data_IF_231872297434
#
_entry.id   IF_231872297434
#
_cell.length_a   1.000
_cell.length_b   1.000
_cell.length_c   1.000
_cell.angle_alpha   90.00
_cell.angle_beta   90.00
_cell.angle_gamma   90.00
#
_symmetry.space_group_name_H-M   'P 1'
#
loop_
_entity.id
_entity.type
_entity.pdbx_description
1 polymer ?
#
# COMPACT_ATOMS: atom_id res chain seq x y z
N UNK A 1 8.53 -16.66 5.54
CA UNK A 1 8.36 -15.54 6.77
C UNK A 1 6.93 -16.12 7.55
N UNK A 2 5.72 -15.77 7.09
CA UNK A 2 4.26 -16.27 6.79
C UNK A 2 4.00 -17.44 7.40
N UNK A 3 4.50 -18.49 6.27
CA UNK A 3 4.43 -19.85 6.24
C UNK A 3 4.99 -20.65 7.49
N UNK A 4 6.09 -20.01 8.49
CA UNK A 4 6.77 -20.40 9.30
C UNK A 4 6.17 -19.41 10.70
N UNK A 5 5.54 -18.69 10.52
CA UNK A 5 4.66 -18.29 11.47
C UNK A 5 3.81 -18.78 12.33
N UNK A 6 3.35 -18.73 13.78
CA UNK A 6 2.16 -19.49 14.81
C UNK A 6 0.98 -18.39 14.62
N UNK A 7 1.35 -16.96 14.38
CA UNK A 7 -0.10 -16.06 14.08
C UNK A 7 -1.35 -16.87 13.14
N UNK A 8 -1.16 -17.40 12.58
CA UNK A 8 -1.66 -17.97 10.93
C UNK A 8 -2.56 -19.43 12.23
N UNK A 9 -4.05 -18.83 12.02
CA UNK A 9 -4.63 -19.93 13.37
C UNK A 9 -5.28 -21.52 12.03
N UNK A 10 -4.35 -22.80 12.36
CA UNK A 10 -4.74 -23.78 11.63
C UNK A 10 -5.56 -23.93 10.45
N UNK A 11 -6.76 -23.52 11.11
CA UNK A 11 -8.09 -23.84 9.88
C UNK A 11 -8.56 -22.58 8.97
N UNK A 12 -7.34 -21.44 8.97
CA UNK A 12 -7.50 -20.73 8.55
C UNK A 12 -6.02 -20.84 7.20
N UNK A 13 -5.12 -21.51 7.88
CA UNK A 13 -3.66 -21.69 6.91
C UNK A 13 -4.41 -21.95 5.06
N UNK A 14 -4.21 -22.91 5.15
CA UNK A 14 -5.14 -23.37 4.04
C UNK A 14 -5.68 -22.47 2.72
N UNK A 15 -6.51 -21.52 3.67
CA UNK A 15 -7.61 -20.57 2.72
C UNK A 15 -6.65 -19.18 2.19
N UNK A 16 -6.03 -19.27 3.72
CA UNK A 16 -5.43 -17.62 3.62
C UNK A 16 -3.79 -17.41 2.23
N UNK A 17 -3.28 -19.10 2.81
CA UNK A 17 -1.92 -18.91 1.18
C UNK A 17 -2.79 -19.73 0.41
N UNK A 18 -3.93 -19.97 -0.18
CA UNK A 18 -4.38 -19.68 -1.61
C UNK A 18 -4.69 -18.53 -1.60
N UNK A 19 -5.62 -18.05 -1.06
CA UNK A 19 -5.85 -16.41 -1.43
C UNK A 19 -4.62 -15.37 -1.36
N UNK A 20 -3.42 -15.89 -0.49
CA UNK A 20 -2.28 -14.98 -1.18
C UNK A 20 -1.81 -15.32 -2.21
N UNK A 21 -1.39 -16.58 -2.54
CA UNK A 21 -0.87 -17.06 -3.76
C UNK A 21 -1.83 -16.32 -5.12
N UNK A 22 -2.86 -16.83 -4.83
CA UNK A 22 -4.18 -15.75 -5.80
C UNK A 22 -3.83 -14.02 -6.34
N UNK A 23 -3.42 -13.56 -5.28
CA UNK A 23 -3.30 -11.81 -5.09
C UNK A 23 -1.61 -12.08 -5.34
N UNK A 24 -1.03 -12.71 -5.09
CA UNK A 24 0.57 -12.83 -6.01
C UNK A 24 0.91 -12.98 -7.00
N UNK A 25 0.35 -13.98 -7.76
CA UNK A 25 -0.47 -14.27 -8.90
C UNK A 25 -0.69 -12.97 -9.59
N UNK A 26 -1.81 -12.42 -9.48
CA UNK A 26 -2.33 -10.84 -9.86
C UNK A 26 -1.52 -9.74 -9.80
N UNK A 27 -0.96 -10.05 -8.49
CA UNK A 27 0.11 -8.48 -8.25
C UNK A 27 0.49 -8.59 -9.88
N UNK A 28 1.41 -10.06 -9.96
CA UNK A 28 2.40 -9.99 -11.27
C UNK A 28 1.97 -9.52 -12.57
N UNK A 29 1.33 -9.91 -12.54
CA UNK A 29 0.11 -9.49 -13.81
C UNK A 29 -0.05 -7.72 -14.29
N UNK A 30 -0.06 -6.92 -13.08
CA UNK A 30 -0.65 -5.88 -13.14
C UNK A 30 0.66 -4.87 -13.09
N UNK A 31 2.13 -6.00 -12.49
CA UNK A 31 2.97 -5.16 -11.68
C UNK A 31 3.95 -4.92 -13.28
N UNK A 32 4.75 -3.98 -13.55
CA UNK A 32 5.45 -3.11 -15.02
C UNK A 32 6.70 -2.08 -14.17
N UNK A 33 7.94 -2.54 -14.86
CA UNK A 33 9.32 -1.30 -14.49
C UNK A 33 9.48 -0.28 -15.72
N UNK A 34 8.15 -0.46 -16.83
CA UNK A 34 8.23 0.88 -17.17
C UNK A 34 8.16 2.24 -17.06
N UNK A 35 9.02 2.67 -15.79
CA UNK A 35 8.57 4.02 -14.99
C UNK A 35 10.02 4.53 -14.85
N UNK A 36 9.85 5.87 -14.65
CA UNK A 36 11.72 6.32 -14.14
C UNK A 36 11.59 6.30 -12.64
N UNK A 37 12.46 5.51 -12.34
CA UNK A 37 13.05 5.28 -10.82
C UNK A 37 13.16 6.82 -10.43
N UNK A 38 12.89 7.61 -9.39
CA UNK A 38 13.32 7.96 -8.39
C UNK A 38 13.73 7.70 -7.11
N UNK A 39 13.86 8.45 -5.92
CA UNK A 39 14.60 8.46 -4.80
C UNK A 39 13.21 8.84 -4.04
N UNK A 40 12.96 7.99 -3.63
CA UNK A 40 11.54 8.13 -2.74
C UNK A 40 11.35 8.07 -1.09
N UNK A 41 10.55 8.93 -0.29
CA UNK A 41 10.35 8.35 0.98
C UNK A 41 10.58 6.73 1.02
N UNK A 42 9.49 6.55 0.37
CA UNK A 42 8.85 4.95 0.51
C UNK A 42 7.83 4.44 1.30
N UNK A 43 8.17 5.49 2.49
CA UNK A 43 6.19 5.44 3.19
C UNK A 43 5.61 6.48 3.48
N UNK A 44 5.13 7.32 2.45
CA UNK A 44 5.00 8.73 2.37
C UNK A 44 3.10 8.64 2.47
N UNK A 45 2.65 8.44 3.84
CA UNK A 45 1.29 8.44 4.78
C UNK A 45 1.23 10.15 5.27
N UNK A 46 0.11 10.38 5.78
CA UNK A 46 -0.49 11.12 6.63
C UNK A 46 0.50 10.76 7.82
N UNK A 47 0.33 9.78 8.51
CA UNK A 47 1.41 9.65 9.72
C UNK A 47 2.67 9.90 10.13
N UNK A 48 3.44 10.10 8.46
CA UNK A 48 4.94 9.97 8.73
C UNK A 48 4.89 11.85 8.11
N UNK A 49 3.99 12.30 8.41
CA UNK A 49 3.89 13.91 8.35
C UNK A 49 3.36 14.81 9.10
N UNK A 50 4.47 15.30 9.17
CA UNK A 50 4.17 16.35 10.85
C UNK A 50 3.95 17.68 9.98
N UNK A 51 2.92 18.56 11.17
CA UNK A 51 2.60 20.05 10.82
C UNK A 51 3.24 21.03 11.97
N UNK A 52 4.12 21.81 11.19
CA UNK A 52 4.09 23.04 11.90
C UNK A 52 5.14 23.93 11.20
N UNK A 53 4.09 25.00 11.00
CA UNK A 53 4.17 25.92 10.00
C UNK A 53 5.16 25.70 8.55
N UNK A 54 4.09 24.57 8.12
CA UNK A 54 3.80 23.43 6.84
C UNK A 54 4.10 21.97 7.15
N UNK A 55 4.32 21.35 6.18
CA UNK A 55 4.44 19.52 5.77
C UNK A 55 5.84 19.69 6.71
N UNK A 56 6.30 18.84 6.82
CA UNK A 56 7.65 17.90 7.13
C UNK A 56 7.30 16.54 6.88
N UNK A 57 7.99 15.98 6.36
CA UNK A 57 8.21 14.31 6.30
C UNK A 57 9.34 13.94 7.01
N UNK A 58 8.78 12.83 8.05
CA UNK A 58 9.67 12.31 8.72
C UNK A 58 9.86 10.37 8.67
N UNK A 59 10.70 9.76 9.57
CA UNK A 59 10.65 8.55 8.93
C UNK A 59 11.23 7.59 7.48
N UNK A 60 12.44 8.35 7.33
CA UNK A 60 12.73 7.59 6.14
C UNK A 60 13.76 6.24 5.85
N UNK A 61 13.41 5.48 6.87
CA UNK A 61 14.49 4.32 6.71
C UNK A 61 13.60 3.25 6.04
N UNK A 62 12.69 3.58 5.26
CA UNK A 62 12.17 3.12 4.11
C UNK A 62 12.48 3.63 2.55
N UNK A 63 13.14 4.59 2.12
CA UNK A 63 13.63 5.58 1.19
C UNK A 63 14.23 4.83 0.42
N UNK A 64 13.82 4.54 -0.81
CA UNK A 64 14.52 3.64 -1.79
C UNK A 64 14.15 4.31 -3.23
N UNK A 65 14.57 3.44 -4.51
CA UNK A 65 14.27 3.98 -5.35
C UNK A 65 12.64 3.45 -5.82
N UNK A 66 12.18 4.01 -6.87
CA UNK A 66 11.10 3.42 -6.96
C UNK A 66 10.00 4.67 -8.27
N UNK A 67 8.91 4.09 -8.49
CA UNK A 67 7.86 5.24 -9.25
C UNK A 67 7.38 6.09 -8.48
N UNK A 68 7.27 7.36 -8.65
CA UNK A 68 6.69 8.38 -7.98
C UNK A 68 5.29 8.28 -7.12
N UNK A 69 4.72 7.72 -7.85
CA UNK A 69 3.18 7.15 -7.49
C UNK A 69 3.26 6.55 -5.70
N UNK A 70 4.15 5.64 -5.77
CA UNK A 70 4.54 5.42 -3.89
C UNK A 70 4.25 6.49 -3.27
N UNK A 71 4.70 7.36 -3.14
CA UNK A 71 5.03 8.94 -2.33
C UNK A 71 3.81 9.32 -2.33
N UNK A 72 3.10 9.23 -3.52
CA UNK A 72 1.59 9.81 -3.31
C UNK A 72 0.28 9.25 -2.92
N UNK A 73 0.10 7.81 -3.23
CA UNK A 73 -0.95 7.18 -3.37
C UNK A 73 -2.07 7.38 -1.98
N UNK A 74 -0.79 6.77 -0.95
CA UNK A 74 -1.32 6.74 0.31
C UNK A 74 -1.86 7.78 1.25
N UNK A 75 -1.90 9.06 0.45
CA UNK A 75 -2.10 10.32 0.89
C UNK A 75 -4.08 10.57 0.51
N UNK A 76 -4.36 9.81 -0.67
CA UNK A 76 -5.84 9.53 -1.05
C UNK A 76 -6.77 8.31 -0.05
N UNK A 77 -8.10 9.41 0.54
CA UNK A 77 -9.04 8.93 0.80
C UNK A 77 -10.37 8.88 0.78
N UNK A 78 -11.12 8.31 1.10
CA UNK A 78 -12.35 8.25 0.90
C UNK A 78 -12.72 7.30 -0.32
N UNK A 79 -14.44 7.82 -1.27
CA UNK A 79 -14.30 7.31 -1.70
C UNK A 79 -13.93 7.69 -3.21
N UNK A 80 -13.82 6.73 -4.53
CA UNK A 80 -13.28 6.74 -5.77
C UNK A 80 -13.64 8.58 -6.30
N UNK A 81 -14.43 9.45 -6.54
CA UNK A 81 -14.81 10.46 -6.22
C UNK A 81 -13.36 11.58 -5.66
N UNK A 82 -13.81 11.29 -4.66
CA UNK A 82 -13.21 12.19 -3.43
C UNK A 82 -11.86 11.99 -3.67
N UNK A 83 -11.49 10.21 -3.79
CA UNK A 83 -9.73 10.52 -3.95
C UNK A 83 -9.80 10.99 -5.94
N UNK A 84 -10.26 11.39 -6.65
CA UNK A 84 -10.05 11.54 -8.05
C UNK A 84 -9.52 13.42 -7.74
N UNK A 85 -10.72 13.96 -7.05
CA UNK A 85 -10.24 15.28 -6.61
C UNK A 85 -9.51 15.45 -5.98
N UNK A 86 -8.87 14.91 -5.09
CA UNK A 86 -7.96 14.86 -3.99
C UNK A 86 -6.36 14.62 -5.02
N UNK A 87 -6.56 13.52 -5.54
CA UNK A 87 -5.60 13.59 -6.66
C UNK A 87 -5.70 14.70 -7.71
N UNK A 88 -6.28 15.14 -8.50
CA UNK A 88 -6.27 16.41 -9.25
C UNK A 88 -5.56 17.60 -8.46
N UNK A 89 -5.62 17.68 -6.89
CA UNK A 89 -4.98 19.07 -6.96
C UNK A 89 -3.66 18.88 -5.67
N UNK A 90 -3.77 17.01 -5.95
CA UNK A 90 -2.29 16.85 -5.32
C UNK A 90 -1.10 17.06 -6.39
N UNK A 91 -1.73 16.37 -7.91
CA UNK A 91 -1.01 16.44 -9.18
C UNK A 91 -0.91 17.96 -9.57
N UNK A 92 -1.55 18.73 -9.46
CA UNK A 92 -1.23 20.13 -10.29
C UNK A 92 -0.39 20.70 -8.81
N UNK A 93 -0.30 20.71 -7.78
CA UNK A 93 0.57 21.19 -6.90
C UNK A 93 2.19 20.33 -7.11
N UNK A 94 2.07 19.51 -7.39
CA UNK A 94 3.38 18.77 -7.68
C UNK A 94 4.24 19.01 -8.67
N UNK A 95 3.11 19.34 -10.16
CA UNK A 95 3.38 19.33 -11.12
C UNK A 95 4.21 20.96 -11.15
N UNK A 96 4.12 21.50 -10.20
CA UNK A 96 4.74 22.76 -10.10
C UNK A 96 6.36 23.15 -9.66
N UNK A 97 6.87 21.32 -9.76
CA UNK A 97 8.42 20.98 -9.52
C UNK A 97 8.86 19.96 -9.90
N UNK A 98 7.87 18.94 -10.16
CA UNK A 98 8.10 17.59 -11.20
C UNK A 98 6.62 17.40 -11.69
N UNK A 99 7.68 16.64 -13.21
CA UNK A 99 6.30 16.17 -13.80
C UNK A 99 5.99 14.50 -13.57
N UNK A 100 4.73 14.23 -13.51
CA UNK A 100 4.09 13.07 -12.95
C UNK A 100 3.75 12.46 -14.73
N UNK A 101 3.97 10.96 -14.43
CA UNK A 101 3.98 10.30 -15.74
C UNK A 101 2.16 9.45 -14.81
N UNK A 102 1.20 9.72 -15.67
CA UNK A 102 -0.09 9.65 -15.11
C UNK A 102 -0.16 7.52 -15.25
N UNK A 103 0.58 6.96 -16.26
CA UNK A 103 0.72 5.32 -16.18
C UNK A 103 0.91 5.37 -15.25
N UNK A 104 1.74 5.67 -14.17
CA UNK A 104 2.09 5.39 -12.91
C UNK A 104 0.78 5.08 -11.76
N UNK A 105 -0.12 5.58 -12.38
CA UNK A 105 -1.59 5.68 -11.63
C UNK A 105 -2.02 4.07 -11.38
N UNK A 106 -2.05 3.16 -12.82
CA UNK A 106 -2.57 1.40 -12.28
C UNK A 106 -1.25 0.95 -11.58
N UNK A 107 -0.23 1.74 -11.06
CA UNK A 107 0.58 1.01 -10.34
C UNK A 107 0.17 0.83 -8.65
N UNK A 108 -1.48 1.73 -8.52
CA UNK A 108 -1.65 2.00 -7.09
C UNK A 108 -2.12 0.87 -6.60
N UNK A 109 -2.91 -0.46 -6.85
CA UNK A 109 -3.32 -1.43 -6.73
C UNK A 109 -2.32 -2.61 -6.64
N UNK A 110 -1.34 -2.63 -7.20
CA UNK A 110 0.11 -3.89 -7.24
C UNK A 110 0.30 -3.16 -6.12
N UNK A 111 1.10 -1.64 -5.61
CA UNK A 111 1.66 -1.28 -4.51
C UNK A 111 0.62 -1.37 -2.96
N UNK A 112 -0.50 -1.11 -3.23
CA UNK A 112 -1.10 -1.78 -2.16
C UNK A 112 -1.64 -3.04 -1.89
N UNK A 113 -1.45 -3.78 -2.47
CA UNK A 113 -1.41 -5.14 -2.65
C UNK A 113 0.27 -6.11 -2.28
N UNK A 114 0.92 -5.11 -2.36
CA UNK A 114 2.43 -5.63 -2.10
C UNK A 114 2.52 -4.93 -0.70
N UNK A 115 1.93 -3.68 -0.16
CA UNK A 115 2.10 -2.92 1.40
C UNK A 115 1.45 -3.88 2.33
N UNK A 116 0.30 -5.01 1.67
CA UNK A 116 -0.50 -6.00 2.83
C UNK A 116 0.49 -6.66 2.96
N UNK A 117 1.29 -7.31 2.35
CA UNK A 117 1.85 -8.60 2.45
C UNK A 117 3.06 -8.37 3.01
N UNK A 118 3.31 -7.22 2.36
CA UNK A 118 4.62 -6.82 3.14
C UNK A 118 4.75 -6.55 5.08
N UNK A 119 3.38 -5.39 4.85
CA UNK A 119 2.85 -5.39 6.61
C UNK A 119 3.07 -6.41 7.66
N UNK A 120 2.71 -7.67 7.39
CA UNK A 120 2.11 -8.85 7.77
C UNK A 120 3.91 -9.24 8.24
N UNK A 121 4.58 -9.52 7.05
CA UNK A 121 5.79 -9.95 7.28
C UNK A 121 6.50 -9.43 8.02
N UNK A 122 6.43 -7.73 8.29
CA UNK A 122 7.46 -7.09 9.07
C UNK A 122 6.78 -7.06 10.44
N UNK A 123 5.65 -6.97 10.67
CA UNK A 123 4.82 -7.38 11.95
C UNK A 123 5.62 -8.94 12.68
N UNK A 124 5.70 -9.85 11.60
CA UNK A 124 6.17 -10.90 11.81
C UNK A 124 7.08 -11.17 12.51
N UNK A 125 8.14 -10.60 11.94
CA UNK A 125 9.80 -10.47 11.86
C UNK A 125 10.19 -9.84 13.03
N UNK A 126 9.14 -9.37 13.85
CA UNK A 126 9.52 -8.23 14.77
C UNK A 126 8.74 -8.41 15.80
N UNK A 127 7.98 -9.70 15.84
CA UNK A 127 6.99 -10.00 17.38
C UNK A 127 7.74 -9.92 18.25
N UNK A 128 9.21 -10.31 18.33
CA UNK A 128 9.85 -10.87 19.45
C UNK A 128 10.17 -9.49 19.89
N UNK A 129 10.79 -8.42 19.98
CA UNK A 129 10.15 -7.13 20.35
C UNK A 129 8.89 -7.29 21.52
N UNK A 130 9.52 -6.60 22.56
CA UNK A 130 8.22 -6.44 23.47
C UNK A 130 6.84 -5.63 23.38
N UNK A 131 7.76 -4.55 22.72
CA UNK A 131 6.92 -3.66 21.67
C UNK A 131 5.60 -3.84 20.94
N UNK A 132 5.74 -4.50 20.14
CA UNK A 132 5.00 -5.25 19.33
C UNK A 132 3.74 -6.12 19.67
N UNK A 133 3.79 -6.91 20.83
CA UNK A 133 2.58 -7.53 20.74
C UNK A 133 2.05 -6.27 21.56
N UNK A 134 2.38 -5.06 22.06
CA UNK A 134 1.44 -3.54 23.01
C UNK A 134 0.86 -3.05 22.14
N UNK A 135 1.90 -2.65 20.72
CA UNK A 135 1.28 -1.92 19.75
C UNK A 135 0.14 -2.21 18.99
N UNK A 136 0.11 -3.48 18.85
CA UNK A 136 -0.02 -4.22 17.62
C UNK A 136 -1.03 -5.60 18.13
N UNK A 137 -1.68 -5.35 19.28
CA UNK A 137 -2.09 -7.19 19.60
C UNK A 137 -3.14 -7.87 19.28
N UNK A 138 -3.86 -7.14 18.07
CA UNK A 138 -4.37 -7.83 17.35
C UNK A 138 -3.89 -8.56 15.95
N UNK A 139 -2.84 -8.40 15.64
CA UNK A 139 -1.77 -9.43 15.26
C UNK A 139 -2.21 -11.00 15.53
N UNK A 140 -2.20 -11.21 16.99
CA UNK A 140 -2.38 -12.23 17.20
C UNK A 140 -3.68 -13.45 17.17
N UNK A 141 -4.46 -11.79 17.68
CA UNK A 141 -5.99 -12.43 16.68
C UNK A 141 -6.20 -13.57 15.67
N UNK A 142 -7.36 -14.21 15.58
CA UNK A 142 -7.73 -15.06 14.53
C UNK A 142 -8.88 -14.30 13.64
N UNK A 143 -9.23 -13.24 14.30
CA UNK A 143 -10.31 -12.11 13.54
C UNK A 143 -9.25 -11.30 12.52
N UNK A 144 -7.93 -11.32 12.78
CA UNK A 144 -7.42 -9.85 11.88
C UNK A 144 -7.25 -11.02 10.82
N UNK A 145 -6.76 -12.21 10.73
CA UNK A 145 -6.64 -12.81 9.48
C UNK A 145 -7.63 -13.70 9.01
N UNK A 146 -9.07 -13.82 9.24
CA UNK A 146 -10.17 -13.80 8.80
C UNK A 146 -10.34 -12.21 8.00
N UNK A 147 -10.35 -11.23 8.48
CA UNK A 147 -10.39 -10.14 7.51
C UNK A 147 -9.34 -9.96 6.93
N UNK A 148 -7.66 -10.52 6.56
CA UNK A 148 -6.84 -10.21 5.62
C UNK A 148 -7.20 -11.18 4.49
N UNK A 149 -8.13 -12.46 4.95
CA UNK A 149 -8.33 -13.42 3.69
C UNK A 149 -9.51 -12.62 3.19
N UNK A 150 -10.83 -11.91 3.53
CA UNK A 150 -11.51 -10.77 2.71
C UNK A 150 -11.04 -10.01 2.00
N UNK A 151 -10.16 -8.71 3.06
CA UNK A 151 -9.14 -8.44 2.38
C UNK A 151 -8.06 -8.33 1.17
N UNK A 152 -7.60 -9.89 0.87
CA UNK A 152 -6.94 -10.42 -0.29
C UNK A 152 -8.15 -10.00 -1.77
N UNK A 153 -9.37 -10.81 -1.55
CA UNK A 153 -10.12 -10.57 -2.52
C UNK A 153 -10.73 -9.43 -2.88
N UNK A 154 -10.70 -8.46 -2.20
CA UNK A 154 -11.12 -6.90 -1.81
C UNK A 154 -9.81 -6.06 -3.28
N UNK A 155 -9.14 -6.79 -2.73
CA UNK A 155 -7.64 -6.24 -3.43
C UNK A 155 -7.52 -6.39 -4.82
N UNK A 156 -7.80 -8.41 -4.84
CA UNK A 156 -8.04 -8.83 -6.32
C UNK A 156 -9.11 -7.99 -6.73
N UNK A 157 -10.28 -8.11 -6.07
CA UNK A 157 -11.39 -7.44 -7.06
C UNK A 157 -11.07 -5.58 -7.18
N UNK A 158 -10.19 -4.76 -6.82
CA UNK A 158 -10.05 -3.40 -6.95
C UNK A 158 -8.74 -3.29 -8.41
N UNK A 159 -7.82 -4.75 -8.05
CA UNK A 159 -6.94 -4.47 -9.21
C UNK A 159 -7.08 -4.90 -10.66
N UNK A 160 -8.32 -5.04 -10.60
CA UNK A 160 -9.57 -5.19 -12.30
C UNK A 160 -10.27 -3.91 -12.31
N UNK A 161 -10.69 -3.29 -11.54
CA UNK A 161 -11.19 -2.00 -11.39
C UNK A 161 -10.19 -0.96 -12.63
N UNK A 162 -10.84 -0.06 -13.59
CA UNK A 162 -10.11 1.06 -13.61
C UNK A 162 -9.35 1.48 -12.91
N UNK A 163 -8.03 2.28 -13.08
CA UNK A 163 -7.40 2.98 -12.68
C UNK A 163 -7.60 4.09 -12.22
N UNK A 164 -7.72 5.04 -11.21
CA UNK A 164 -7.53 6.26 -11.12
C UNK A 164 -7.62 7.40 -12.06
N UNK A 165 -8.14 8.10 -12.89
CA UNK A 165 -8.03 8.70 -14.09
C UNK A 165 -7.87 10.41 -13.82
N UNK A 166 -7.77 11.29 -14.34
CA UNK A 166 -7.96 13.27 -14.14
C UNK A 166 -9.04 12.40 -15.63
N UNK A 167 -10.06 12.87 -15.41
CA UNK A 167 -10.88 13.34 -16.69
C UNK A 167 -10.28 14.85 -17.23
N UNK A 168 -10.15 14.75 -18.41
CA UNK A 168 -9.70 16.00 -19.22
C UNK A 168 -10.44 17.16 -19.14
N UNK A 169 -10.28 18.10 -18.48
CA UNK A 169 -10.81 19.30 -18.23
C UNK A 169 -10.77 20.24 -19.44
N UNK A 170 -12.12 19.62 -19.70
CA UNK A 170 -12.89 19.97 -21.48
C UNK A 170 -12.75 22.18 -21.08
#
# INVERSE_FOLDING_TARGET
ILEQSDFIPDYLKSVFFADLEQLIIQLRQFWHTDWQAIRLHGDCHPGNILWRDGPMFVDLDDARNGPAVQDLWMLLNGERQDQIAQLDTLLEAYSEFADFDQRQLQLIEPLRGLRMVHYMAWLAKRWQDPAFPRAFPWFAEAKYWEGQILAFKEQIAALHEAPLQLMPQW
#
